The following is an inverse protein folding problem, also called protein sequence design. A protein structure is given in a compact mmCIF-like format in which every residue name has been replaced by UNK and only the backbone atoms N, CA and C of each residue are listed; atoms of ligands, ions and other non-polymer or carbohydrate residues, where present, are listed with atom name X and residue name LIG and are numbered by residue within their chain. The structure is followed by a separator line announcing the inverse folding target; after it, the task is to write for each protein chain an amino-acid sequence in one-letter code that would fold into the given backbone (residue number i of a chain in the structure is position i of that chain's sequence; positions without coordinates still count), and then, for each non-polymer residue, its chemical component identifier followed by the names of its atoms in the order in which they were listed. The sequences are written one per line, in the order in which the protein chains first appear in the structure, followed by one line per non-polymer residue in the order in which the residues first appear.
data_IF_033237187049
#
_entry.id   IF_033237187049
#
_cell.length_a   1.000
_cell.length_b   1.000
_cell.length_c   1.000
_cell.angle_alpha   90.00
_cell.angle_beta   90.00
_cell.angle_gamma   90.00
#
_symmetry.space_group_name_H-M   'P 1'
#
loop_
_entity.id
_entity.type
_entity.pdbx_description
1 polymer ?
#
# COMPACT_ATOMS: atom_id res chain seq x y z
N UNK A 1 6.17 -1.63 21.51
CA UNK A 1 5.59 -1.02 20.57
C UNK A 1 5.79 0.88 20.79
N UNK A 2 5.04 0.99 21.61
CA UNK A 2 4.19 2.52 21.62
C UNK A 2 5.49 3.73 22.28
N UNK A 3 5.89 2.89 22.86
CA UNK A 3 7.31 3.94 23.43
C UNK A 3 8.55 4.16 22.17
N UNK A 4 8.52 3.39 21.42
CA UNK A 4 9.27 3.91 20.03
C UNK A 4 8.33 4.34 19.11
N UNK A 5 7.48 4.15 19.13
CA UNK A 5 6.40 5.40 18.24
C UNK A 5 6.22 6.53 18.97
N UNK A 6 6.41 6.64 20.23
CA UNK A 6 6.33 7.97 20.61
C UNK A 6 7.79 8.66 20.49
N UNK A 7 9.06 7.73 20.60
CA UNK A 7 10.27 8.22 20.22
C UNK A 7 10.35 8.92 18.69
N UNK A 8 9.64 8.21 17.97
CA UNK A 8 9.92 8.65 16.26
C UNK A 8 9.08 9.70 16.74
N UNK A 9 7.33 10.42 16.97
CA UNK A 9 6.54 11.32 17.36
C UNK A 9 7.26 12.44 17.79
N UNK A 10 7.73 11.66 18.83
CA UNK A 10 9.13 13.22 19.41
C UNK A 10 9.69 13.33 19.07
N UNK A 11 10.21 13.04 17.93
CA UNK A 11 11.92 13.12 16.41
C UNK A 11 12.95 12.94 17.90
N UNK A 12 12.88 12.06 18.56
CA UNK A 12 14.01 11.53 19.05
C UNK A 12 14.85 10.51 18.16
N UNK A 13 14.66 9.73 17.55
CA UNK A 13 14.54 9.37 16.45
C UNK A 13 13.70 8.93 15.28
N UNK A 14 14.68 8.77 14.03
CA UNK A 14 14.09 8.93 12.55
C UNK A 14 12.94 7.91 12.65
N UNK A 15 13.22 6.33 12.64
CA UNK A 15 12.33 5.46 12.42
C UNK A 15 12.88 3.95 13.42
N UNK A 16 11.91 3.28 13.59
CA UNK A 16 11.85 2.12 14.25
C UNK A 16 11.81 0.89 12.93
N UNK A 17 12.17 -0.60 13.77
CA UNK A 17 12.03 -1.83 13.06
C UNK A 17 11.52 -2.60 14.36
N UNK A 18 10.43 -2.95 13.90
CA UNK A 18 10.04 -4.17 14.88
C UNK A 18 8.79 -5.24 14.12
N UNK A 19 8.55 -6.03 15.48
CA UNK A 19 7.97 -7.43 14.69
C UNK A 19 8.47 -8.65 14.93
N UNK A 20 9.54 -8.76 15.72
CA UNK A 20 10.07 -10.23 16.03
C UNK A 20 9.44 -10.36 17.45
N UNK A 21 9.14 -10.03 18.56
CA UNK A 21 8.41 -10.47 19.46
C UNK A 21 7.08 -10.01 19.43
N UNK A 22 6.60 -8.78 18.97
CA UNK A 22 5.44 -8.02 18.67
C UNK A 22 4.83 -8.60 17.33
N UNK A 23 3.24 -9.01 17.57
CA UNK A 23 2.50 -8.94 16.15
C UNK A 23 2.76 -8.24 15.00
N UNK A 24 2.37 -8.07 13.86
CA UNK A 24 2.09 -7.28 13.24
C UNK A 24 1.04 -6.45 13.61
N UNK A 25 0.03 -6.36 13.91
CA UNK A 25 -1.15 -5.91 14.56
C UNK A 25 -0.75 -5.14 15.90
N UNK A 26 0.44 -5.52 16.78
CA UNK A 26 0.40 -4.67 17.71
C UNK A 26 0.85 -3.14 17.19
N UNK A 27 2.21 -3.96 16.23
CA UNK A 27 3.16 -2.93 15.79
C UNK A 27 1.85 -1.65 14.58
N UNK A 28 1.40 -2.36 14.00
CA UNK A 28 0.16 -0.79 13.36
C UNK A 28 -0.55 -0.30 14.50
N UNK A 29 -0.79 -1.23 15.33
CA UNK A 29 -2.02 -0.41 16.27
C UNK A 29 -1.12 0.85 17.17
N UNK A 30 0.32 0.64 17.45
CA UNK A 30 1.16 1.26 17.77
C UNK A 30 1.58 2.75 17.14
N UNK A 31 1.69 2.44 15.97
CA UNK A 31 2.02 3.27 15.03
C UNK A 31 0.58 4.30 14.34
N UNK A 32 -0.24 3.54 14.56
CA UNK A 32 -1.39 4.18 13.72
C UNK A 32 -2.17 5.10 14.95
N UNK A 33 -1.84 4.82 16.31
CA UNK A 33 -2.29 6.05 17.38
C UNK A 33 -1.32 7.14 17.92
N UNK A 34 0.24 6.48 17.63
CA UNK A 34 1.50 7.67 18.03
C UNK A 34 1.48 8.90 16.76
N UNK A 35 1.61 8.03 15.59
CA UNK A 35 2.11 8.78 14.81
C UNK A 35 1.20 8.88 13.55
N UNK A 36 0.53 8.34 13.18
CA UNK A 36 -0.90 8.16 12.06
C UNK A 36 -0.28 8.24 10.87
N UNK A 37 -1.40 8.95 9.41
CA UNK A 37 -1.11 8.74 8.20
C UNK A 37 -0.08 9.91 8.37
N UNK A 38 0.98 9.92 6.65
CA UNK A 38 0.87 11.38 6.70
C UNK A 38 -0.57 12.30 5.86
N UNK A 39 0.01 13.46 5.90
CA UNK A 39 -1.41 14.30 5.87
C UNK A 39 -1.66 13.93 4.09
N UNK A 40 -3.01 13.84 4.05
CA UNK A 40 -4.02 13.43 2.64
C UNK A 40 -3.65 11.91 2.14
N UNK A 41 -2.74 11.23 3.01
CA UNK A 41 -3.01 9.96 3.05
C UNK A 41 -4.22 9.37 3.87
N UNK A 42 -5.10 8.99 3.29
CA UNK A 42 -6.03 7.78 3.93
C UNK A 42 -5.92 6.73 4.69
N UNK A 43 -5.46 5.90 3.15
CA UNK A 43 -5.07 4.38 3.44
C UNK A 43 -3.75 4.33 3.41
N UNK A 44 -3.61 3.29 4.83
CA UNK A 44 -2.09 3.16 5.21
C UNK A 44 -1.89 1.91 4.52
N UNK A 45 -0.91 1.46 3.67
CA UNK A 45 -0.88 0.43 2.61
C UNK A 45 0.61 -0.51 3.16
N UNK A 46 0.71 -1.82 2.99
CA UNK A 46 2.00 -2.16 2.66
C UNK A 46 2.68 -2.48 1.19
N UNK A 47 4.03 -2.67 0.76
CA UNK A 47 4.35 -3.61 -0.26
C UNK A 47 5.65 -4.48 0.00
N UNK A 48 6.03 -5.70 -1.28
CA UNK A 48 7.19 -6.20 -0.94
C UNK A 48 7.06 -5.93 -2.13
N UNK A 49 9.03 -5.74 -2.09
CA UNK A 49 9.47 -6.16 -3.08
C UNK A 49 10.32 -7.04 -3.56
N UNK A 50 9.75 -8.37 -4.86
CA UNK A 50 10.24 -8.69 -5.33
C UNK A 50 11.42 -8.78 -6.20
N UNK A 51 12.28 -9.18 -5.96
CA UNK A 51 13.72 -9.61 -6.46
C UNK A 51 14.15 -10.29 -7.67
N UNK A 52 14.23 -10.78 -8.52
CA UNK A 52 14.50 -12.53 -9.45
C UNK A 52 15.79 -11.85 -10.32
N UNK A 53 16.95 -11.92 -10.04
CA UNK A 53 18.15 -11.90 -11.26
C UNK A 53 17.96 -10.09 -11.41
N UNK A 54 17.74 -9.32 -13.06
CA UNK A 54 17.37 -8.13 -12.68
C UNK A 54 15.87 -7.70 -13.13
N UNK A 55 15.23 -8.83 -12.63
CA UNK A 55 14.18 -8.48 -12.75
C UNK A 55 13.18 -7.77 -11.27
N UNK A 56 12.78 -6.47 -11.21
CA UNK A 56 12.23 -6.03 -9.95
C UNK A 56 10.19 -5.64 -9.83
N UNK A 57 9.92 -6.05 -9.05
CA UNK A 57 8.37 -6.29 -9.26
C UNK A 57 8.21 -5.79 -7.76
N UNK A 58 6.97 -4.76 -7.35
CA UNK A 58 6.04 -4.74 -5.68
C UNK A 58 4.93 -4.94 -6.46
N UNK A 59 4.70 -6.13 -5.17
CA UNK A 59 3.23 -6.57 -4.62
C UNK A 59 2.65 -5.69 -3.86
N UNK A 60 1.26 -4.89 -4.04
CA UNK A 60 0.40 -4.12 -3.33
C UNK A 60 -0.09 -4.75 -1.94
N UNK A 61 0.23 -4.54 -0.64
CA UNK A 61 -1.04 -4.87 0.42
C UNK A 61 -1.14 -6.14 0.67
N UNK A 62 -0.16 -6.96 1.06
CA UNK A 62 -0.29 -8.38 0.82
C UNK A 62 -0.62 -8.24 2.42
N UNK A 63 -0.56 -7.37 3.45
CA UNK A 63 -0.48 -7.82 5.00
C UNK A 63 -1.58 -6.74 5.68
N UNK A 64 -2.02 -5.52 5.29
CA UNK A 64 -2.72 -4.79 5.96
C UNK A 64 -4.34 -4.22 6.13
N UNK A 65 -4.61 -4.34 4.33
CA UNK A 65 -6.20 -4.04 3.93
C UNK A 65 -6.82 -5.38 3.71
N UNK A 66 -7.35 -6.33 3.95
CA UNK A 66 -8.03 -7.03 4.05
C UNK A 66 -9.06 -7.33 2.57
N UNK A 67 -10.30 -6.13 2.72
CA UNK A 67 -10.72 -6.48 1.76
C UNK A 67 -11.14 -4.57 1.19
N UNK A 68 -9.67 -4.25 0.47
CA UNK A 68 -9.87 -3.00 0.13
C UNK A 68 -11.27 -2.43 -0.95
N UNK A 69 -12.01 -1.07 -0.97
CA UNK A 69 -12.82 -0.74 -1.65
C UNK A 69 -12.04 -0.40 -2.69
N UNK A 70 -12.77 0.10 -3.72
CA UNK A 70 -11.98 0.84 -4.99
C UNK A 70 -11.62 1.91 -5.15
N UNK A 71 -11.86 2.50 -4.34
CA UNK A 71 -10.94 3.67 -3.55
C UNK A 71 -9.93 3.54 -2.57
N UNK A 72 -9.65 2.80 -2.00
CA UNK A 72 -8.67 2.07 -1.06
C UNK A 72 -7.74 1.13 -2.27
N UNK A 73 -8.10 0.59 -2.53
CA UNK A 73 -7.07 0.21 -4.01
C UNK A 73 -6.78 1.43 -4.94
N UNK A 74 -7.14 2.30 -5.11
CA UNK A 74 -6.30 3.24 -5.81
C UNK A 74 -5.16 3.99 -4.87
N UNK A 75 -6.07 4.02 -3.56
CA UNK A 75 -4.87 4.64 -2.27
C UNK A 75 -3.55 3.72 -2.24
N UNK A 76 -3.94 2.71 -2.85
CA UNK A 76 -2.46 1.30 -2.48
C UNK A 76 -1.64 1.43 -3.21
N UNK A 77 -2.50 1.49 -4.62
CA UNK A 77 -1.87 1.71 -6.23
C UNK A 77 -1.10 2.71 -6.41
N UNK A 78 -1.55 4.31 -5.76
CA UNK A 78 -0.68 5.59 -5.88
C UNK A 78 0.19 5.21 -4.53
N UNK A 79 0.02 4.77 -3.62
CA UNK A 79 1.43 4.73 -1.83
C UNK A 79 2.37 3.95 -3.01
N UNK A 80 1.94 2.85 -4.15
CA UNK A 80 2.93 1.76 -3.87
C UNK A 80 3.61 2.62 -5.59
N UNK A 81 3.33 3.60 -6.55
CA UNK A 81 3.61 4.17 -7.47
C UNK A 81 4.81 4.95 -6.77
N UNK A 82 4.23 5.81 -5.77
CA UNK A 82 5.11 7.00 -5.36
C UNK A 82 6.43 6.00 -4.33
N UNK A 83 6.40 4.93 -4.16
CA UNK A 83 7.49 4.23 -3.25
C UNK A 83 8.30 3.69 -4.15
N UNK A 84 7.80 3.29 -5.03
CA UNK A 84 8.76 2.98 -7.24
C UNK A 84 9.37 3.67 -7.41
N UNK A 85 8.75 5.43 -6.91
CA UNK A 85 9.80 6.31 -7.64
C UNK A 85 11.02 6.65 -6.63
N UNK A 86 10.64 6.90 -5.39
CA UNK A 86 11.46 7.23 -4.54
C UNK A 86 12.86 5.35 -4.26
N UNK A 87 12.48 4.88 -4.76
CA UNK A 87 13.28 3.98 -5.04
C UNK A 87 14.11 3.53 -6.59
N UNK A 88 13.59 4.48 -7.45
CA UNK A 88 13.78 4.36 -8.61
C UNK A 88 14.22 2.80 -9.69
N UNK A 89 12.85 2.44 -8.93
CA UNK A 89 11.74 0.93 -9.39
C UNK A 89 10.65 1.25 -10.55
N UNK A 90 10.34 0.77 -11.60
CA UNK A 90 8.82 0.51 -12.57
C UNK A 90 8.00 1.04 -11.45
N UNK A 91 7.59 2.02 -11.77
CA UNK A 91 6.43 2.91 -11.40
C UNK A 91 4.94 2.62 -12.42
N UNK A 92 4.89 1.73 -13.10
CA UNK A 92 4.03 1.49 -13.87
C UNK A 92 2.96 0.62 -13.20
N UNK A 93 1.83 0.58 -12.57
CA UNK A 93 0.87 -0.19 -11.65
C UNK A 93 -0.21 -1.18 -12.70
N UNK A 94 -0.88 -1.76 -12.02
CA UNK A 94 -1.57 -2.54 -13.20
C UNK A 94 -2.38 -3.33 -11.88
N UNK A 95 -4.02 -3.39 -12.25
CA UNK A 95 -4.45 -4.11 -11.03
C UNK A 95 -5.06 -5.02 -11.69
N UNK A 96 -4.99 -6.13 -10.45
CA UNK A 96 -5.01 -7.66 -10.91
C UNK A 96 -6.51 -8.14 -10.33
N UNK A 97 -7.21 -9.16 -11.32
CA UNK A 97 -8.54 -9.62 -11.01
C UNK A 97 -8.39 -11.05 -12.05
N UNK A 98 -9.22 -11.73 -11.93
CA UNK A 98 -9.28 -13.11 -12.44
C UNK A 98 -10.44 -12.74 -14.05
N UNK A 99 -10.53 -11.54 -13.84
CA UNK A 99 -11.06 -10.81 -15.56
C UNK A 99 -9.79 -10.49 -15.74
N UNK A 100 -9.95 -10.13 -17.37
CA UNK A 100 -9.06 -9.37 -17.77
C UNK A 100 -10.37 -8.40 -18.94
N UNK A 101 -10.01 -7.15 -18.43
CA UNK A 101 -11.12 -6.51 -18.92
C UNK A 101 -12.57 -6.70 -18.94
N UNK A 102 -12.95 -7.61 -19.82
CA UNK A 102 -14.33 -7.62 -19.76
C UNK A 102 -15.00 -9.26 -19.69
N UNK A 103 -13.49 -9.67 -19.35
CA UNK A 103 -13.78 -11.43 -19.91
C UNK A 103 -14.89 -12.01 -18.52
N UNK A 104 -14.66 -11.78 -17.55
CA UNK A 104 -15.51 -11.81 -16.82
C UNK A 104 -16.12 -10.55 -15.96
N UNK A 105 -17.67 -10.98 -15.68
CA UNK A 105 -18.44 -9.77 -14.65
C UNK A 105 -18.31 -10.85 -13.04
N UNK A 106 -18.70 -10.02 -11.89
CA UNK A 106 -19.04 -10.00 -10.74
C UNK A 106 -18.52 -9.11 -9.55
N UNK A 107 -18.60 -9.33 -8.44
CA UNK A 107 -18.41 -8.27 -7.18
C UNK A 107 -16.94 -7.71 -7.76
N UNK A 108 -15.66 -8.54 -7.86
CA UNK A 108 -14.42 -8.62 -7.80
C UNK A 108 -13.80 -7.87 -8.80
N UNK A 109 -14.60 -8.36 -10.06
CA UNK A 109 -14.07 -7.62 -11.57
C UNK A 109 -14.51 -6.25 -11.66
N UNK A 110 -15.73 -6.12 -10.68
CA UNK A 110 -16.49 -4.71 -11.04
C UNK A 110 -16.19 -3.48 -10.39
N UNK A 111 -15.49 -4.07 -8.75
CA UNK A 111 -15.12 -3.26 -8.01
C UNK A 111 -13.03 -2.86 -8.60
N UNK A 112 -12.61 -3.79 -9.39
CA UNK A 112 -11.61 -3.42 -10.32
C UNK A 112 -11.36 -2.46 -11.11
N UNK A 113 -12.78 -2.87 -11.95
CA UNK A 113 -13.09 -1.81 -13.01
C UNK A 113 -13.00 -0.57 -12.93
N UNK A 114 -14.04 -0.55 -11.35
CA UNK A 114 -13.96 0.85 -11.03
C UNK A 114 -12.68 1.51 -10.47
N UNK A 115 -12.10 0.63 -9.85
CA UNK A 115 -10.66 1.29 -8.88
C UNK A 115 -9.62 1.91 -10.58
N UNK A 116 -9.80 1.40 -11.42
CA UNK A 116 -9.51 1.51 -12.73
C UNK A 116 -9.51 2.72 -13.25
N UNK A 117 -10.78 3.21 -13.00
CA UNK A 117 -11.92 4.46 -13.52
C UNK A 117 -11.35 5.55 -13.02
N UNK A 118 -11.52 5.40 -11.18
CA UNK A 118 -10.99 5.98 -10.91
C UNK A 118 -9.41 6.70 -10.53
N UNK A 119 -8.67 5.21 -10.94
CA UNK A 119 -7.39 5.81 -10.84
C UNK A 119 -6.99 7.01 -12.41
N UNK A 120 -7.48 6.39 -13.19
CA UNK A 120 -7.06 7.21 -14.63
C UNK A 120 -7.87 8.29 -14.28
N UNK A 121 -8.82 8.43 -13.79
CA UNK A 121 -9.64 10.34 -13.46
C UNK A 121 -8.56 10.79 -12.46
N UNK A 122 -7.77 10.09 -11.63
CA UNK A 122 -6.65 10.66 -10.85
C UNK A 122 -5.70 10.71 -11.58
N UNK A 123 -5.03 10.27 -12.92
CA UNK A 123 -4.05 10.62 -13.29
C UNK A 123 -2.75 9.36 -13.11
N UNK A 124 -3.28 8.72 -12.76
CA UNK A 124 -2.25 7.28 -12.12
C UNK A 124 -1.88 6.90 -13.34
N UNK A 125 -0.44 6.57 -13.32
CA UNK A 125 0.03 5.41 -14.40
C UNK A 125 -0.24 4.43 -13.65
N UNK A 126 -1.32 3.96 -14.19
CA UNK A 126 -2.12 2.31 -14.44
C UNK A 126 -2.26 1.44 -15.74
#
# INVERSE_FOLDING_TARGET
PYYGAMMIKLKYVDSAVGGLIYSTADILRATFKCIGAKPGIKTISSVIVMHKDDEQLIFTDPSTVQKPSAEQLVDIAANAISFANMMNMNSLGAFLTYSTNNSGKGENPDLVREAVKIATERGLNV
#
